data_IF_192767747563
#
_entry.id   IF_192767747563
#
_cell.length_a   1.000
_cell.length_b   1.000
_cell.length_c   1.000
_cell.angle_alpha   90.00
_cell.angle_beta   90.00
_cell.angle_gamma   90.00
#
_symmetry.space_group_name_H-M   'P 1'
#
loop_
_entity.id
_entity.type
_entity.pdbx_description
1 polymer ?
#
# COMPACT_ATOMS: atom_id res chain seq x y z
N UNK A 1 15.77 52.08 -1.46
CA UNK A 1 15.35 51.04 -0.86
C UNK A 1 15.48 49.95 -2.17
N UNK A 2 15.70 49.35 -2.76
CA UNK A 2 15.55 48.37 -3.86
C UNK A 2 14.52 47.25 -3.24
N UNK A 3 13.25 46.82 -3.33
CA UNK A 3 12.63 45.88 -3.10
C UNK A 3 13.12 44.58 -3.07
N UNK A 4 13.62 44.00 -1.50
CA UNK A 4 13.98 42.62 -1.09
C UNK A 4 13.05 41.77 -1.82
N UNK A 5 13.75 41.21 -2.95
CA UNK A 5 12.92 40.10 -3.61
C UNK A 5 12.37 38.91 -2.41
N UNK A 6 11.28 38.70 -2.29
CA UNK A 6 10.24 37.25 -1.78
C UNK A 6 11.12 36.60 -1.88
N UNK A 7 11.77 35.99 -0.67
CA UNK A 7 12.71 34.80 -0.75
C UNK A 7 11.64 33.50 -1.13
N UNK A 8 11.48 33.29 -2.39
CA UNK A 8 10.94 32.41 -3.24
C UNK A 8 11.05 31.07 -2.98
N UNK A 9 12.72 30.92 -2.48
CA UNK A 9 13.10 29.62 -1.76
C UNK A 9 12.01 29.00 -0.51
N UNK A 10 11.67 30.32 0.59
CA UNK A 10 11.27 29.84 1.80
C UNK A 10 9.65 29.20 1.40
N UNK A 11 9.15 29.84 0.19
CA UNK A 11 7.47 29.50 0.54
C UNK A 11 6.43 28.54 0.68
N UNK A 12 6.01 28.20 1.36
CA UNK A 12 5.21 27.01 2.51
C UNK A 12 4.04 26.13 1.22
N UNK A 13 4.09 27.10 -0.02
CA UNK A 13 2.74 26.62 -1.16
C UNK A 13 3.13 25.62 -1.82
N UNK A 14 4.23 25.10 -2.04
CA UNK A 14 4.93 23.79 -2.38
C UNK A 14 4.54 22.68 -1.75
N UNK A 15 4.69 22.67 0.00
CA UNK A 15 4.78 21.75 1.04
C UNK A 15 3.38 21.55 0.48
N UNK A 16 2.75 22.32 1.29
CA UNK A 16 0.83 22.88 1.03
C UNK A 16 0.25 21.79 0.22
N UNK A 17 0.64 22.35 -1.30
CA UNK A 17 0.54 21.94 -2.28
C UNK A 17 0.98 20.19 -2.38
N UNK A 18 1.75 20.08 -2.29
CA UNK A 18 2.39 17.57 -1.77
C UNK A 18 1.57 17.27 -1.20
N UNK A 19 1.34 17.88 0.30
CA UNK A 19 0.48 17.01 1.45
C UNK A 19 -0.81 17.72 1.09
N UNK A 20 -1.56 18.07 0.69
CA UNK A 20 -2.88 18.37 0.02
C UNK A 20 -3.12 17.22 -1.11
N UNK A 21 -2.00 17.49 -2.24
CA UNK A 21 -2.46 16.09 -2.89
C UNK A 21 -2.11 14.79 -2.68
N UNK A 22 -1.27 14.43 -1.61
CA UNK A 22 -1.49 12.88 -1.27
C UNK A 22 -2.88 13.12 -0.18
N UNK A 23 -3.31 13.60 0.14
CA UNK A 23 -4.48 13.31 0.65
C UNK A 23 -5.42 13.47 -0.37
N UNK A 24 -5.60 14.16 -1.39
CA UNK A 24 -6.65 14.37 -2.45
C UNK A 24 -6.48 12.98 -2.88
N UNK A 25 -5.04 12.29 -2.88
CA UNK A 25 -5.26 11.07 -3.93
C UNK A 25 -5.35 9.87 -2.98
N UNK A 26 -5.46 9.94 -1.52
CA UNK A 26 -5.37 8.97 -0.83
C UNK A 26 -7.58 8.77 -0.57
N UNK A 27 -7.92 10.31 -0.82
CA UNK A 27 -9.35 10.38 -0.38
C UNK A 27 -10.09 9.83 -1.86
N UNK A 28 -9.57 10.17 -3.19
CA UNK A 28 -9.82 9.62 -4.40
C UNK A 28 -9.79 8.21 -4.49
N UNK A 29 -8.63 7.37 -3.89
CA UNK A 29 -8.36 6.01 -4.01
C UNK A 29 -9.30 5.49 -3.12
N UNK A 30 -9.81 6.14 -2.08
CA UNK A 30 -11.17 5.47 -0.93
C UNK A 30 -12.48 5.60 -1.47
N UNK A 31 -12.91 6.75 -2.21
CA UNK A 31 -14.01 7.10 -2.94
C UNK A 31 -14.30 5.87 -4.10
N UNK A 32 -12.84 5.82 -5.08
CA UNK A 32 -13.16 4.60 -6.09
C UNK A 32 -13.31 3.37 -5.33
N UNK A 33 -12.78 2.94 -4.23
CA UNK A 33 -13.17 1.72 -3.12
C UNK A 33 -14.60 1.54 -2.95
N UNK A 34 -15.24 2.94 -2.14
CA UNK A 34 -15.97 2.85 -1.96
C UNK A 34 -17.64 2.63 -2.80
N UNK A 35 -17.08 3.49 -4.03
CA UNK A 35 -18.44 3.75 -5.03
C UNK A 35 -18.80 2.07 -5.52
N UNK A 36 -17.52 1.28 -5.91
CA UNK A 36 -17.31 -0.37 -6.19
C UNK A 36 -18.30 -1.35 -5.49
N UNK A 37 -18.09 -0.94 -3.88
CA UNK A 37 -18.27 -1.45 -2.73
C UNK A 37 -19.36 -1.34 -2.86
N UNK A 38 -20.05 0.23 -3.20
CA UNK A 38 -22.08 0.52 -2.77
C UNK A 38 -22.46 -0.03 -3.81
N UNK A 39 -21.71 -0.12 -5.03
CA UNK A 39 -22.66 -0.82 -6.30
C UNK A 39 -22.95 -2.36 -6.24
N UNK A 40 -21.38 -2.83 -5.67
CA UNK A 40 -21.56 -4.39 -5.36
C UNK A 40 -22.85 -4.25 -4.28
N UNK A 41 -22.90 -3.69 -3.29
CA UNK A 41 -23.72 -3.82 -2.42
C UNK A 41 -25.00 -4.54 -2.63
N UNK A 42 -25.76 -3.12 -3.94
CA UNK A 42 -26.95 -2.85 -4.28
C UNK A 42 -27.07 -4.13 -5.16
N UNK A 43 -26.43 -4.70 -6.21
CA UNK A 43 -26.80 -5.65 -7.16
C UNK A 43 -26.55 -7.02 -6.58
N UNK A 44 -26.33 -7.04 -5.36
CA UNK A 44 -26.67 -8.64 -4.84
C UNK A 44 -27.84 -9.10 -5.12
N UNK A 45 -27.20 -10.51 -5.38
CA UNK A 45 -28.16 -11.50 -5.56
C UNK A 45 -29.39 -12.30 -5.11
N UNK A 46 -30.09 -12.36 -4.77
CA UNK A 46 -31.54 -12.77 -4.15
C UNK A 46 -30.90 -14.21 -2.85
N UNK A 47 -29.87 -15.02 -3.12
CA UNK A 47 -29.46 -16.02 -2.25
C UNK A 47 -28.78 -15.73 -1.71
N UNK A 48 -27.99 -14.44 -2.24
CA UNK A 48 -27.04 -14.01 -0.93
C UNK A 48 -27.59 -12.41 -0.08
N UNK A 49 -29.23 -12.55 -0.47
CA UNK A 49 -29.97 -11.29 0.52
C UNK A 49 -31.06 -11.99 1.48
N UNK A 50 -30.82 -13.82 1.67
CA UNK A 50 -31.46 -14.30 2.57
C UNK A 50 -31.01 -13.45 4.05
N UNK A 51 -32.43 -13.83 4.73
CA UNK A 51 -31.96 -12.83 6.16
C UNK A 51 -30.81 -13.56 6.82
N UNK A 52 -31.09 -14.75 7.09
CA UNK A 52 -29.82 -15.80 8.11
C UNK A 52 -28.06 -15.41 7.53
N UNK A 53 -27.94 -14.93 6.53
CA UNK A 53 -26.81 -14.63 5.77
C UNK A 53 -26.43 -13.25 5.85
N UNK A 54 -27.60 -12.70 6.22
CA UNK A 54 -27.74 -11.07 6.00
C UNK A 54 -26.73 -9.99 7.42
N UNK A 55 -27.34 -11.24 8.12
CA UNK A 55 -27.05 -10.53 9.96
C UNK A 55 -25.89 -11.10 10.24
N UNK A 56 -24.97 -12.21 9.21
CA UNK A 56 -23.82 -12.64 9.87
C UNK A 56 -22.85 -11.83 9.11
N UNK A 57 -22.87 -11.53 7.44
CA UNK A 57 -22.54 -10.50 6.74
C UNK A 57 -22.16 -9.08 7.54
N UNK A 58 -23.27 -8.74 7.69
CA UNK A 58 -22.92 -7.24 8.15
C UNK A 58 -22.50 -7.25 9.70
N UNK A 59 -22.31 -8.27 10.53
CA UNK A 59 -21.48 -8.10 11.58
C UNK A 59 -20.07 -8.21 10.97
N UNK A 60 -19.66 -9.61 10.34
CA UNK A 60 -18.30 -9.32 9.85
C UNK A 60 -17.32 -7.93 8.64
N UNK A 61 -18.83 -7.48 8.05
CA UNK A 61 -18.39 -5.98 7.64
C UNK A 61 -18.08 -5.33 8.50
N UNK A 62 -18.90 -4.85 9.83
CA UNK A 62 -18.87 -3.71 10.82
C UNK A 62 -17.42 -4.29 11.07
N UNK A 63 -16.80 -5.75 11.50
CA UNK A 63 -15.85 -5.86 12.42
C UNK A 63 -14.18 -5.11 11.09
N UNK A 64 -14.93 -5.72 10.21
CA UNK A 64 -13.81 -5.36 9.31
C UNK A 64 -13.59 -3.74 8.91
N UNK A 65 -14.83 -3.05 8.71
CA UNK A 65 -14.29 -1.62 8.87
C UNK A 65 -14.26 -1.06 10.04
N UNK A 66 -14.51 -1.42 11.52
CA UNK A 66 -13.64 -0.73 12.60
C UNK A 66 -12.25 -1.02 12.53
N UNK A 67 -12.03 -2.17 12.10
CA UNK A 67 -10.49 -2.43 12.39
C UNK A 67 -9.88 -1.81 10.99
N UNK A 68 -10.41 -1.40 9.86
CA UNK A 68 -10.05 -0.19 8.63
C UNK A 68 -10.18 0.85 9.36
N UNK A 69 -10.80 1.50 9.69
CA UNK A 69 -11.12 2.92 10.61
C UNK A 69 -9.64 2.67 11.50
N UNK A 70 -9.79 1.92 12.39
CA UNK A 70 -9.14 1.86 13.90
C UNK A 70 -7.25 2.11 12.99
N UNK A 71 -6.81 1.13 12.23
CA UNK A 71 -5.77 1.08 11.22
C UNK A 71 -5.29 2.19 10.17
N UNK A 72 -6.44 3.32 9.79
CA UNK A 72 -6.44 4.44 9.09
C UNK A 72 -5.95 5.64 10.47
N UNK A 73 -6.52 5.72 11.31
CA UNK A 73 -6.21 6.61 12.79
C UNK A 73 -4.71 6.43 13.30
N UNK A 74 -4.50 5.16 13.31
CA UNK A 74 -2.67 4.92 14.24
C UNK A 74 -2.10 5.33 12.97
N UNK A 75 -2.51 4.79 11.50
CA UNK A 75 -1.52 5.19 10.40
C UNK A 75 -1.20 6.41 9.88
N UNK A 76 -2.28 7.26 10.09
CA UNK A 76 -2.70 9.29 10.07
C UNK A 76 -1.56 9.42 11.29
N UNK A 77 -2.10 9.13 12.61
CA UNK A 77 -1.55 9.35 14.20
C UNK A 77 0.16 9.75 13.86
N UNK A 78 0.38 7.92 13.65
CA UNK A 78 2.01 7.76 13.33
C UNK A 78 2.92 8.97 12.38
N UNK A 79 2.09 8.96 10.81
CA UNK A 79 2.54 9.89 9.83
C UNK A 79 2.48 11.41 10.10
N UNK A 80 1.39 11.89 11.11
CA UNK A 80 1.67 13.00 11.37
C UNK A 80 3.10 12.85 12.28
N UNK A 81 2.92 12.72 13.55
CA UNK A 81 3.97 12.43 14.44
C UNK A 81 5.29 12.00 13.56
N UNK A 82 5.45 11.60 12.77
CA UNK A 82 6.89 11.20 12.22
C UNK A 82 7.07 12.63 11.04
N UNK A 83 6.43 13.33 10.63
CA UNK A 83 6.75 14.42 10.19
C UNK A 83 6.60 15.96 10.86
N UNK A 84 5.99 15.49 11.96
CA UNK A 84 5.64 16.53 12.82
C UNK A 84 7.75 16.41 13.71
N UNK A 85 8.14 15.24 14.00
CA UNK A 85 9.51 15.18 14.46
C UNK A 85 11.10 15.06 13.49
N UNK A 86 10.31 15.51 12.40
CA UNK A 86 11.33 15.87 11.16
C UNK A 86 11.42 16.92 11.74
N UNK A 87 10.23 17.62 10.99
CA UNK A 87 10.29 19.36 11.44
C UNK A 87 10.84 19.80 12.27
N UNK A 88 10.64 19.05 13.50
CA UNK A 88 11.37 20.00 14.91
C UNK A 88 12.63 19.78 15.08
N UNK A 89 13.35 18.59 14.38
CA UNK A 89 15.28 18.07 14.41
C UNK A 89 15.66 18.93 13.57
N UNK A 90 15.00 19.59 12.20
CA UNK A 90 15.61 20.05 10.99
C UNK A 90 15.77 21.49 11.93
N UNK A 91 14.92 21.97 11.97
CA UNK A 91 14.62 23.56 13.02
C UNK A 91 15.61 23.70 14.01
N UNK A 92 16.00 22.27 14.83
CA UNK A 92 16.79 22.53 16.22
C UNK A 92 18.34 22.69 15.50
N UNK A 93 18.22 21.38 14.42
CA UNK A 93 20.00 22.11 13.85
C UNK A 93 20.46 23.14 13.22
N UNK A 94 18.85 23.86 12.59
CA UNK A 94 19.18 25.62 12.00
C UNK A 94 18.84 26.74 13.00
N UNK A 95 18.85 26.05 14.45
CA UNK A 95 18.90 26.86 15.73
C UNK A 95 17.99 28.44 15.04
N UNK A 96 16.79 27.35 14.46
CA UNK A 96 15.36 28.10 13.96
C UNK A 96 14.45 27.97 15.44
N UNK A 97 13.90 29.14 15.80
CA UNK A 97 12.75 29.15 17.10
C UNK A 97 11.26 28.18 16.13
N UNK A 98 11.56 27.15 16.73
CA UNK A 98 9.95 26.36 16.42
C UNK A 98 8.76 26.65 17.22
N UNK A 99 7.44 27.44 16.63
CA UNK A 99 6.42 27.88 17.56
C UNK A 99 6.59 26.42 18.67
N UNK A 100 5.69 26.59 20.03
CA UNK A 100 5.27 25.68 20.81
C UNK A 100 4.03 24.65 20.28
N UNK A 101 3.30 25.28 19.23
CA UNK A 101 1.91 25.21 18.73
C UNK A 101 1.84 25.53 17.50
N UNK A 102 1.58 24.17 16.34
CA UNK A 102 1.18 24.75 15.42
C UNK A 102 -0.18 25.46 14.45
N UNK A 103 -0.58 25.53 15.99
CA UNK A 103 -1.89 26.58 16.14
C UNK A 103 -1.70 27.80 17.19
N UNK A 104 -0.38 28.53 17.69
CA UNK A 104 -0.66 30.02 18.06
C UNK A 104 -0.17 30.76 17.09
N UNK A 105 -1.54 31.67 17.20
CA UNK A 105 -1.31 32.87 16.44
C UNK A 105 -2.22 32.56 15.06
N UNK A 106 -2.87 33.89 14.65
CA UNK A 106 -3.89 33.58 13.59
C UNK A 106 -3.29 32.64 12.99
N UNK A 107 -2.47 32.62 11.69
CA UNK A 107 -2.01 32.00 10.74
C UNK A 107 -0.92 31.30 10.61
N UNK A 108 -0.33 30.71 12.16
CA UNK A 108 1.03 30.35 12.59
C UNK A 108 2.35 31.27 12.42
N UNK A 109 1.97 32.39 12.46
CA UNK A 109 3.34 33.30 12.43
C UNK A 109 3.30 33.86 14.46
N UNK A 110 3.96 33.79 14.46
CA UNK A 110 4.37 34.17 16.02
C UNK A 110 4.53 36.15 16.29
N UNK A 111 4.28 36.48 17.53
CA UNK A 111 4.55 37.69 17.63
C UNK A 111 5.45 38.51 16.82
N UNK A 112 6.91 37.54 16.33
CA UNK A 112 7.92 38.13 15.37
C UNK A 112 7.33 38.10 14.06
N UNK A 113 6.32 37.93 13.65
CA UNK A 113 6.00 37.40 11.69
C UNK A 113 6.45 35.92 11.03
N UNK A 114 7.12 35.39 12.17
CA UNK A 114 7.82 34.39 12.27
C UNK A 114 6.63 33.04 11.55
N UNK A 115 6.57 32.64 10.33
CA UNK A 115 5.31 31.64 10.17
C UNK A 115 6.57 30.14 10.38
N UNK A 116 5.50 29.00 10.29
CA UNK A 116 6.10 28.10 9.81
C UNK A 116 6.84 27.60 8.55
N UNK A 117 7.99 27.28 8.12
CA UNK A 117 9.07 27.41 7.70
C UNK A 117 9.29 25.94 6.87
N UNK A 118 8.03 25.24 6.27
CA UNK A 118 7.60 24.13 5.69
C UNK A 118 8.84 24.21 3.81
N UNK A 119 8.74 24.93 3.30
CA UNK A 119 9.33 25.12 2.15
C UNK A 119 10.70 25.12 2.50
N UNK A 120 11.55 25.50 3.30
CA UNK A 120 13.10 25.40 3.62
C UNK A 120 13.44 23.97 3.93
N UNK A 121 12.60 23.51 4.62
CA UNK A 121 12.54 22.08 5.60
C UNK A 121 12.25 20.87 4.54
N UNK A 122 11.32 21.05 3.52
CA UNK A 122 11.34 20.57 2.04
C UNK A 122 12.66 20.51 1.16
N UNK A 123 12.82 21.88 1.29
CA UNK A 123 14.40 21.56 0.52
C UNK A 123 15.63 20.47 0.95
N UNK A 124 15.92 21.14 2.33
CA UNK A 124 16.82 20.49 2.90
C UNK A 124 16.19 18.90 3.22
N UNK A 125 15.37 18.37 2.93
CA UNK A 125 15.08 17.08 4.05
C UNK A 125 14.01 16.42 2.45
N UNK A 126 14.23 15.30 1.70
CA UNK A 126 13.82 14.62 1.34
C UNK A 126 13.21 13.87 1.92
N UNK A 127 12.18 13.81 2.29
CA UNK A 127 10.98 13.24 3.43
C UNK A 127 11.08 11.32 2.58
N UNK A 128 10.79 11.28 1.32
CA UNK A 128 11.06 10.32 0.74
C UNK A 128 12.50 9.74 0.91
N UNK A 129 13.12 9.80 -0.16
CA UNK A 129 14.42 9.26 0.48
C UNK A 129 14.65 8.92 2.20
N UNK A 130 14.61 9.76 2.85
CA UNK A 130 15.19 9.53 3.83
C UNK A 130 14.13 8.91 4.92
N UNK A 131 12.79 8.16 4.64
CA UNK A 131 12.14 7.26 4.85
C UNK A 131 12.95 5.54 4.49
N UNK A 132 12.87 5.94 2.71
CA UNK A 132 13.53 4.63 2.23
C UNK A 132 15.08 4.35 3.36
N UNK A 133 15.69 5.13 3.16
CA UNK A 133 16.67 5.36 3.94
C UNK A 133 17.24 4.63 5.04
N UNK A 134 15.91 5.13 6.28
CA UNK A 134 15.57 4.08 7.01
C UNK A 134 15.01 3.13 7.51
N UNK A 135 14.27 2.49 6.23
CA UNK A 135 13.94 1.38 5.90
C UNK A 135 15.24 0.17 5.66
N UNK A 136 16.07 0.73 4.99
CA UNK A 136 17.38 0.07 4.37
C UNK A 136 18.63 -0.26 5.27
N UNK A 137 18.70 0.75 6.32
CA UNK A 137 20.11 1.13 7.00
C UNK A 137 19.59 0.92 8.32
N UNK A 138 17.88 1.20 8.77
CA UNK A 138 18.04 0.39 10.52
C UNK A 138 18.01 -1.00 10.77
N UNK A 139 19.10 -1.59 11.20
CA UNK A 139 18.67 -2.97 11.57
C UNK A 139 17.66 -3.55 12.38
N UNK A 140 16.85 -2.34 13.21
CA UNK A 140 15.63 -2.78 13.32
C UNK A 140 14.61 -3.00 12.59
N UNK A 141 14.29 -1.43 12.09
CA UNK A 141 13.31 -1.58 11.29
C UNK A 141 13.34 -2.56 9.66
N UNK A 142 14.49 -3.15 9.67
CA UNK A 142 15.24 -3.81 8.18
C UNK A 142 14.32 -5.08 8.61
N UNK A 143 14.05 -5.72 9.48
CA UNK A 143 13.21 -6.85 9.88
C UNK A 143 11.09 -6.72 9.63
N UNK A 144 10.70 -5.52 9.59
CA UNK A 144 9.80 -4.78 9.98
C UNK A 144 9.93 -4.34 7.77
N UNK A 145 10.57 -3.38 7.00
CA UNK A 145 10.77 -3.67 6.08
C UNK A 145 10.57 -4.74 5.19
N UNK A 146 11.12 -5.81 5.45
CA UNK A 146 10.83 -7.58 5.30
C UNK A 146 9.25 -7.96 5.44
N UNK A 147 9.09 -7.84 6.56
CA UNK A 147 7.85 -8.40 6.84
C UNK A 147 6.63 -7.91 6.03
N UNK A 148 6.88 -6.14 5.81
CA UNK A 148 5.87 -5.09 5.10
C UNK A 148 5.90 -5.78 3.60
N UNK A 149 7.17 -5.62 3.05
CA UNK A 149 7.16 -5.95 1.15
C UNK A 149 6.48 -7.51 1.34
N UNK A 150 7.52 -8.51 2.11
CA UNK A 150 6.77 -9.83 1.57
C UNK A 150 5.00 -9.86 2.00
N UNK A 151 4.38 -9.24 2.84
CA UNK A 151 2.81 -9.06 3.16
C UNK A 151 2.25 -8.10 1.56
N UNK A 152 2.88 -7.21 1.14
CA UNK A 152 2.59 -6.53 -0.27
C UNK A 152 2.40 -7.24 -0.85
N UNK A 153 3.20 -8.11 -1.19
CA UNK A 153 3.57 -9.09 -2.50
C UNK A 153 2.73 -9.81 -2.42
N UNK A 154 2.18 -10.57 -1.04
CA UNK A 154 1.52 -11.76 -0.88
C UNK A 154 -0.18 -11.24 -1.25
N UNK A 155 -0.18 -10.21 -0.57
CA UNK A 155 -1.47 -9.23 -0.66
C UNK A 155 -2.16 -8.81 -1.86
N UNK A 156 -0.86 -8.33 -2.58
CA UNK A 156 -1.34 -8.36 -4.09
C UNK A 156 -1.51 -9.38 -5.46
N UNK A 157 -0.82 -10.48 -5.02
CA UNK A 157 -1.01 -11.66 -5.54
C UNK A 157 -2.57 -12.22 -5.24
N UNK A 158 -2.75 -11.62 -3.80
CA UNK A 158 -4.17 -12.03 -3.70
C UNK A 158 -5.20 -11.18 -4.07
N UNK A 159 -5.04 -10.13 -4.27
CA UNK A 159 -6.01 -8.88 -4.63
C UNK A 159 -6.27 -9.34 -6.42
N UNK A 160 -5.23 -9.29 -6.83
CA UNK A 160 -5.26 -10.08 -8.01
C UNK A 160 -5.94 -11.37 -8.73
N UNK A 161 -5.60 -11.65 -8.05
CA UNK A 161 -6.56 -12.99 -8.40
C UNK A 161 -7.96 -12.86 -7.46
N UNK A 162 -8.22 -12.97 -6.63
CA UNK A 162 -9.57 -12.75 -5.68
C UNK A 162 -10.48 -11.73 -6.65
N UNK A 163 -10.17 -10.49 -7.02
CA UNK A 163 -10.35 -9.61 -7.66
C UNK A 163 -10.40 -9.21 -8.63
N UNK A 164 -9.55 -9.49 -9.74
CA UNK A 164 -9.23 -9.71 -11.07
C UNK A 164 -9.52 -10.78 -11.84
N UNK A 165 -9.23 -11.83 -11.35
CA UNK A 165 -9.74 -13.27 -11.80
C UNK A 165 -10.80 -13.96 -11.58
N UNK A 166 -11.12 -13.72 -10.04
CA UNK A 166 -12.19 -14.69 -9.89
C UNK A 166 -13.80 -13.64 -9.51
N UNK A 167 -13.42 -12.48 -9.56
CA UNK A 167 -14.96 -11.53 -9.64
C UNK A 167 -14.93 -10.31 -10.74
N UNK A 168 -14.15 -10.22 -11.37
CA UNK A 168 -13.82 -9.86 -12.59
C UNK A 168 -14.02 -8.17 -12.41
N UNK A 169 -13.39 -7.57 -11.55
CA UNK A 169 -13.37 -5.96 -10.81
C UNK A 169 -12.70 -5.35 -11.79
N UNK A 170 -12.81 -4.00 -11.90
CA UNK A 170 -12.10 -3.06 -12.63
C UNK A 170 -10.64 -2.79 -12.47
N UNK A 171 -10.03 -2.67 -13.26
CA UNK A 171 -8.40 -2.52 -13.10
C UNK A 171 -7.95 -0.95 -11.96
N UNK A 172 -9.12 -0.35 -11.97
CA UNK A 172 -8.94 0.88 -11.18
C UNK A 172 -9.15 0.45 -9.88
N UNK A 173 -10.01 -0.49 -9.54
CA UNK A 173 -10.52 -0.90 -8.18
C UNK A 173 -9.07 -1.93 -7.49
N UNK A 174 -8.47 -2.27 -8.70
CA UNK A 174 -7.54 -3.41 -8.36
C UNK A 174 -6.23 -2.51 -7.56
N UNK A 175 -6.27 -1.54 -8.19
CA UNK A 175 -4.61 -0.61 -8.85
C UNK A 175 -5.27 0.16 -7.08
N UNK A 176 -6.09 0.48 -7.10
CA UNK A 176 -6.15 1.71 -5.72
C UNK A 176 -6.53 0.76 -4.50
N UNK A 177 -6.36 -0.71 -4.46
CA UNK A 177 -6.27 -1.27 -3.08
C UNK A 177 -4.77 -1.42 -3.04
N UNK A 178 -3.51 -1.87 -4.12
CA UNK A 178 -2.51 -1.59 -4.20
C UNK A 178 -1.46 -0.42 -3.73
N UNK A 179 -2.23 0.45 -4.47
CA UNK A 179 -1.71 2.01 -4.28
C UNK A 179 -1.67 2.21 -2.50
N UNK A 180 -3.08 2.12 -2.05
CA UNK A 180 -3.53 2.30 -0.95
C UNK A 180 -2.73 1.14 -0.07
N UNK A 181 -2.18 0.21 0.20
CA UNK A 181 -1.56 -0.79 0.73
C UNK A 181 -0.09 -0.07 0.73
N UNK A 182 0.01 0.54 -0.23
CA UNK A 182 1.65 0.94 -0.36
C UNK A 182 1.97 2.60 0.70
N UNK A 183 0.86 3.01 0.34
CA UNK A 183 0.60 5.21 0.86
C UNK A 183 -0.03 4.87 2.58
N UNK A 184 -1.33 4.10 2.70
CA UNK A 184 -1.47 4.40 3.68
C UNK A 184 -1.40 3.49 4.62
N UNK A 185 -1.16 1.89 4.31
CA UNK A 185 -1.05 0.81 4.88
C UNK A 185 -1.22 -0.53 4.62
N UNK A 186 -0.78 -1.46 4.41
CA UNK A 186 -1.09 -2.96 4.27
C UNK A 186 -1.98 -3.02 5.07
N UNK A 187 -2.60 -2.99 5.94
CA UNK A 187 -3.78 -3.70 7.46
C UNK A 187 -5.06 -2.87 6.93
N UNK A 188 -4.79 -1.04 6.66
CA UNK A 188 -6.37 -1.01 6.17
C UNK A 188 -7.04 -1.33 4.57
N UNK A 189 -5.54 -1.23 3.55
CA UNK A 189 -6.17 -1.62 2.66
C UNK A 189 -6.37 -3.08 2.48
N UNK A 190 -6.41 -4.14 3.32
CA UNK A 190 -6.71 -5.21 3.37
C UNK A 190 -8.25 -5.64 4.20
N UNK A 191 -8.22 -5.07 5.20
CA UNK A 191 -9.86 -4.53 5.88
C UNK A 191 -10.79 -4.42 4.66
N UNK A 192 -10.55 -3.04 4.23
CA UNK A 192 -11.30 -2.73 3.02
C UNK A 192 -11.82 -4.07 2.01
N UNK A 193 -10.64 -4.19 1.66
CA UNK A 193 -10.20 -5.73 0.62
C UNK A 193 -11.54 -6.72 1.16
N UNK A 194 -11.30 -7.31 2.60
CA UNK A 194 -12.11 -8.43 3.12
C UNK A 194 -13.83 -7.40 2.80
N UNK A 195 -13.69 -6.27 3.43
CA UNK A 195 -15.00 -5.76 3.22
C UNK A 195 -15.83 -5.86 1.52
N UNK A 196 -15.24 -5.32 0.82
CA UNK A 196 -15.39 -5.29 -1.00
C UNK A 196 -15.89 -6.84 -1.10
N UNK A 197 -15.07 -7.73 -0.84
CA UNK A 197 -15.19 -9.41 -1.02
C UNK A 197 -16.61 -10.34 -0.44
N UNK A 198 -16.83 -9.50 0.21
CA UNK A 198 -17.93 -10.04 1.31
C UNK A 198 -19.32 -9.68 0.71
N UNK A 199 -18.89 -8.57 -0.54
CA UNK A 199 -20.14 -7.51 -1.21
C UNK A 199 -20.28 -7.99 -3.03
N UNK A 200 -18.55 -8.48 -3.24
CA UNK A 200 -18.89 -8.60 -4.57
C UNK A 200 -18.93 -10.58 -4.99
N UNK A 201 -20.09 -11.30 -5.13
CA UNK A 201 -19.60 -12.25 -5.63
C UNK A 201 -19.13 -12.79 -6.60
N UNK A 202 -18.88 -14.25 -6.29
CA UNK A 202 -18.16 -14.86 -7.65
C UNK A 202 -19.01 -15.15 -9.02
N UNK A 203 -19.48 -14.30 -9.79
CA UNK A 203 -20.33 -14.65 -11.29
C UNK A 203 -20.60 -16.09 -11.72
N UNK A 204 -21.58 -16.29 -11.37
CA UNK A 204 -21.64 -17.62 -11.78
C UNK A 204 -22.29 -17.45 -13.70
N UNK A 205 -22.60 -16.31 -13.48
CA UNK A 205 -22.91 -16.24 -15.31
C UNK A 205 -22.41 -14.52 -15.38
N UNK A 206 -21.04 -14.46 -16.00
CA UNK A 206 -20.79 -12.61 -15.93
C UNK A 206 -21.50 -12.51 -17.71
N UNK A 207 -22.60 -11.62 -17.97
CA UNK A 207 -23.19 -10.46 -18.92
C UNK A 207 -22.03 -9.95 -19.80
N UNK A 208 -20.67 -9.85 -19.54
CA UNK A 208 -19.68 -9.78 -20.38
C UNK A 208 -18.57 -10.74 -20.21
N UNK A 209 -17.99 -11.44 -20.92
CA UNK A 209 -16.88 -12.27 -21.32
C UNK A 209 -15.60 -11.88 -20.12
N UNK A 210 -15.01 -12.41 -19.32
CA UNK A 210 -14.40 -12.25 -18.49
C UNK A 210 -13.25 -11.89 -19.65
N UNK A 211 -12.24 -11.16 -19.37
CA UNK A 211 -10.99 -11.23 -20.75
C UNK A 211 -9.96 -12.89 -21.06
N UNK A 212 -10.32 -13.13 -19.81
CA UNK A 212 -10.10 -14.67 -19.69
C UNK A 212 -10.76 -15.73 -19.05
N UNK A 213 -11.05 -16.60 -19.29
CA UNK A 213 -11.86 -17.68 -18.82
C UNK A 213 -11.17 -17.93 -17.34
N UNK A 214 -12.16 -18.43 -16.47
CA UNK A 214 -12.04 -18.78 -15.08
C UNK A 214 -11.36 -20.10 -14.88
N UNK A 215 -11.36 -20.80 -15.78
CA UNK A 215 -10.64 -21.79 -16.16
C UNK A 215 -8.89 -21.70 -16.49
N UNK A 216 -8.71 -20.60 -16.98
CA UNK A 216 -7.29 -20.42 -17.40
C UNK A 216 -6.66 -19.81 -16.19
N UNK A 217 -5.12 -19.61 -15.61
CA UNK A 217 -4.62 -19.69 -14.56
C UNK A 217 -3.42 -19.31 -15.16
N UNK A 218 -2.25 -17.97 -14.52
CA UNK A 218 -0.89 -18.19 -14.84
C UNK A 218 0.00 -18.66 -14.28
N UNK A 219 0.66 -19.09 -15.35
CA UNK A 219 1.91 -20.20 -14.34
C UNK A 219 2.26 -19.94 -13.49
N UNK A 220 2.65 -21.03 -11.85
CA UNK A 220 3.10 -20.20 -10.93
C UNK A 220 4.51 -19.25 -10.78
N UNK A 221 5.06 -19.78 -11.63
CA UNK A 221 6.69 -18.74 -12.24
C UNK A 221 6.24 -17.47 -12.37
N UNK A 222 4.97 -16.73 -13.11
CA UNK A 222 4.52 -15.48 -13.66
C UNK A 222 4.82 -14.81 -12.39
N UNK A 223 4.17 -15.25 -10.81
CA UNK A 223 4.11 -14.41 -9.61
C UNK A 223 5.60 -14.64 -8.80
N UNK A 224 6.15 -16.24 -8.84
CA UNK A 224 7.45 -16.60 -8.26
C UNK A 224 7.85 -15.64 -8.56
N UNK A 225 9.11 -15.66 -9.64
CA UNK A 225 9.89 -15.14 -10.10
C UNK A 225 9.97 -13.75 -9.51
N UNK A 226 9.75 -12.66 -9.83
CA UNK A 226 9.40 -11.49 -9.60
C UNK A 226 9.02 -11.15 -7.90
N UNK A 227 8.42 -12.21 -7.10
CA UNK A 227 8.54 -12.27 -5.67
C UNK A 227 9.67 -12.74 -5.39
N UNK A 228 10.28 -13.60 -5.62
CA UNK A 228 11.31 -14.15 -5.68
C UNK A 228 13.04 -13.01 -5.44
N UNK A 229 12.62 -12.20 -6.62
CA UNK A 229 13.75 -11.76 -6.94
C UNK A 229 13.76 -10.00 -6.07
N UNK A 230 12.37 -10.34 -5.93
CA UNK A 230 12.18 -8.50 -4.76
C UNK A 230 12.59 -8.85 -3.42
N UNK A 231 12.56 -10.29 -2.74
CA UNK A 231 12.53 -10.91 -1.50
C UNK A 231 13.94 -10.97 -1.49
N UNK A 232 14.57 -11.51 -2.46
CA UNK A 232 16.21 -11.62 -2.27
C UNK A 232 17.17 -10.43 -2.70
N UNK A 233 16.51 -9.81 -3.71
CA UNK A 233 17.05 -7.84 -3.70
C UNK A 233 16.63 -7.63 -1.62
N UNK A 234 15.86 -7.59 -1.49
CA UNK A 234 15.62 -7.30 -0.35
C UNK A 234 17.06 -8.12 0.90
N UNK A 235 17.23 -8.70 0.77
CA UNK A 235 18.09 -9.82 1.87
C UNK A 235 19.48 -9.51 1.58
N UNK A 236 19.96 -8.86 0.32
CA UNK A 236 21.00 -8.09 0.11
C UNK A 236 21.27 -6.87 0.17
N UNK A 237 20.08 -6.02 0.04
CA UNK A 237 20.13 -4.34 0.79
C UNK A 237 21.18 -4.20 1.67
N UNK A 238 21.88 -4.58 3.17
CA UNK A 238 22.90 -4.49 3.74
C UNK A 238 24.29 -4.52 2.82
N UNK A 239 24.38 -5.37 2.31
CA UNK A 239 25.33 -5.12 1.74
C UNK A 239 26.00 -4.44 0.17
N UNK A 240 24.95 -3.41 -0.22
CA UNK A 240 24.96 -2.69 -1.61
C UNK A 240 24.91 -1.30 -1.13
N UNK A 241 25.65 -0.68 -2.27
CA UNK A 241 25.49 0.79 -1.86
C UNK A 241 23.77 1.58 -1.71
N UNK A 242 24.35 2.70 -0.96
CA UNK A 242 23.02 3.04 -0.70
C UNK A 242 21.80 3.48 -1.42
N UNK A 243 22.37 3.84 -2.21
CA UNK A 243 21.23 4.55 -3.40
C UNK A 243 20.69 3.63 -4.25
N UNK A 244 21.52 2.68 -4.70
CA UNK A 244 21.13 1.30 -5.13
C UNK A 244 19.63 0.59 -4.35
N UNK A 245 20.63 0.16 -3.14
CA UNK A 245 19.70 -0.06 -2.40
C UNK A 245 18.33 0.31 -1.91
N UNK A 246 18.24 1.69 -1.90
CA UNK A 246 17.17 2.94 -2.08
C UNK A 246 16.20 2.48 -3.17
N UNK A 247 16.92 2.04 -4.06
CA UNK A 247 16.28 1.87 -5.46
C UNK A 247 16.10 0.82 -5.87
N UNK A 248 16.55 -0.56 -4.89
CA UNK A 248 16.23 -1.85 -5.14
C UNK A 248 14.62 -1.89 -4.16
N UNK A 249 14.72 -1.00 -2.66
CA UNK A 249 13.65 -0.91 -2.18
C UNK A 249 12.45 -0.52 -3.16
N UNK A 250 12.52 0.33 -3.57
CA UNK A 250 11.41 1.41 -4.07
C UNK A 250 10.91 0.14 -5.25
N UNK A 251 11.59 0.04 -5.90
CA UNK A 251 11.34 -1.32 -6.81
C UNK A 251 10.62 -2.70 -6.52
N UNK A 252 10.96 -3.28 -4.82
CA UNK A 252 10.48 -4.42 -4.25
C UNK A 252 8.73 -3.70 -3.64
N UNK A 253 9.06 -2.60 -3.17
CA UNK A 253 7.51 -2.08 -2.63
C UNK A 253 6.82 -1.02 -3.30
N UNK A 254 7.04 -0.68 -4.43
CA UNK A 254 6.05 -0.01 -5.57
C UNK A 254 5.63 -0.83 -6.54
N UNK A 255 6.49 -1.21 -7.27
CA UNK A 255 7.03 -2.16 -8.90
C UNK A 255 5.85 -3.32 -8.67
N UNK A 256 6.54 -4.30 -7.84
CA UNK A 256 6.29 -5.17 -8.02
C UNK A 256 4.94 -5.63 -7.53
N UNK A 257 4.86 -4.90 -6.39
CA UNK A 257 3.35 -5.47 -5.78
C UNK A 257 2.08 -5.25 -7.12
N UNK A 258 2.11 -4.09 -7.68
CA UNK A 258 1.37 -3.83 -8.63
C UNK A 258 1.62 -4.60 -10.20
N UNK A 259 2.79 -4.49 -10.37
CA UNK A 259 2.69 -5.77 -11.44
C UNK A 259 2.04 -7.25 -10.87
N UNK A 260 2.37 -7.96 -9.86
CA UNK A 260 1.69 -9.04 -9.26
C UNK A 260 0.24 -8.78 -9.25
N UNK A 261 -0.21 -8.08 -8.57
CA UNK A 261 -1.43 -7.61 -9.08
C UNK A 261 -2.35 -7.35 -10.33
N UNK A 262 -1.57 -6.71 -11.51
CA UNK A 262 -2.09 -7.05 -12.65
C UNK A 262 -1.78 -8.21 -13.85
N UNK A 263 -0.76 -9.24 -12.78
CA UNK A 263 -0.42 -10.17 -13.70
C UNK A 263 -0.93 -10.89 -14.41
N UNK A 264 -1.96 -11.26 -14.21
CA UNK A 264 -3.08 -12.05 -15.18
C UNK A 264 -3.93 -10.77 -16.22
N UNK A 265 -3.54 -9.81 -16.69
CA UNK A 265 -4.07 -9.01 -17.03
C UNK A 265 -3.21 -8.64 -18.11
N UNK A 266 -2.02 -8.62 -18.07
CA UNK A 266 -0.62 -7.81 -18.24
C UNK A 266 0.29 -9.20 -18.93
N UNK A 267 -0.09 -10.21 -18.82
CA UNK A 267 1.13 -11.41 -19.51
C UNK A 267 0.06 -11.40 -20.79
N UNK A 268 0.80 -12.50 -21.33
CA UNK A 268 0.37 -13.14 -22.55
C UNK A 268 -0.45 -14.37 -22.56
N UNK A 269 -1.37 -14.72 -23.31
CA UNK A 269 -2.25 -15.70 -23.06
C UNK A 269 -1.35 -17.41 -22.66
N UNK A 270 -0.46 -16.90 -23.57
CA UNK A 270 1.09 -18.29 -23.63
C UNK A 270 1.15 -18.48 -22.17
N UNK A 271 1.38 -17.54 -21.49
CA UNK A 271 2.00 -17.62 -20.05
C UNK A 271 0.92 -18.22 -18.66
N UNK A 272 -0.07 -18.44 -19.21
CA UNK A 272 -1.01 -19.72 -18.56
C UNK A 272 -1.24 -20.90 -18.93
N UNK A 273 -1.98 -21.55 -18.45
CA UNK A 273 -2.55 -23.18 -18.27
C UNK A 273 -4.16 -23.04 -18.16
N UNK A 274 -4.63 -23.28 -19.02
CA UNK A 274 -6.37 -24.20 -18.84
C UNK A 274 -6.40 -25.40 -18.06
N UNK A 275 -7.18 -24.94 -17.30
CA UNK A 275 -7.39 -26.06 -16.20
C UNK A 275 -8.86 -26.74 -16.85
N UNK A 276 -9.41 -28.19 -16.24
CA UNK A 276 -10.12 -28.67 -17.18
C UNK A 276 -11.35 -28.43 -15.76
N UNK A 277 -11.11 -28.39 -14.20
CA UNK A 277 -12.18 -27.85 -13.41
C UNK A 277 -11.52 -26.42 -12.44
N UNK A 278 -12.48 -25.99 -11.88
CA UNK A 278 -12.10 -25.19 -11.41
C UNK A 278 -11.19 -25.26 -9.96
N UNK A 279 -11.27 -26.39 -9.45
CA UNK A 279 -10.24 -26.80 -8.58
C UNK A 279 -9.18 -27.28 -9.17
N UNK A 280 -8.81 -27.73 -9.70
CA UNK A 280 -7.53 -28.13 -10.54
C UNK A 280 -7.06 -26.54 -10.57
N UNK A 281 -7.65 -25.51 -11.42
CA UNK A 281 -7.01 -23.80 -11.25
C UNK A 281 -6.70 -23.43 -10.15
N UNK A 282 -7.83 -23.64 -8.89
CA UNK A 282 -7.59 -23.25 -7.51
C UNK A 282 -6.22 -23.70 -7.19
N UNK A 283 -6.31 -25.04 -7.16
CA UNK A 283 -4.55 -25.86 -6.65
C UNK A 283 -3.38 -25.27 -7.21
N UNK A 284 -3.92 -24.84 -8.57
CA UNK A 284 -2.03 -24.33 -9.73
C UNK A 284 -2.02 -22.72 -8.66
N UNK A 285 -3.11 -22.01 -8.35
CA UNK A 285 -3.14 -20.53 -7.75
C UNK A 285 -2.40 -21.09 -6.03
N UNK A 286 -2.84 -22.52 -5.87
CA UNK A 286 -2.41 -22.28 -4.08
C UNK A 286 -0.98 -22.86 -3.67
N UNK A 287 -0.46 -23.15 -4.47
CA UNK A 287 0.91 -23.81 -4.79
C UNK A 287 1.72 -22.03 -5.03
N UNK A 288 1.31 -21.41 -5.55
CA UNK A 288 1.86 -20.12 -5.31
C UNK A 288 1.71 -19.48 -3.99
N UNK A 289 0.67 -19.69 -3.41
CA UNK A 289 0.87 -19.35 -1.98
C UNK A 289 1.80 -20.29 -1.25
N UNK A 290 1.80 -21.56 -0.97
CA UNK A 290 2.56 -22.15 -0.11
C UNK A 290 4.12 -21.92 -0.50
N UNK A 291 4.43 -22.05 -1.53
CA UNK A 291 6.07 -21.94 -1.53
C UNK A 291 6.22 -20.00 -1.60
N UNK A 292 5.69 -19.65 -1.25
CA UNK A 292 5.54 -18.03 -1.05
C UNK A 292 5.88 -17.70 0.61
N UNK A 293 4.63 -19.01 0.86
CA UNK A 293 4.88 -19.33 2.55
C UNK A 293 5.87 -19.54 3.14
N UNK A 294 6.48 -20.90 2.78
CA UNK A 294 8.05 -21.43 2.81
C UNK A 294 8.73 -20.77 2.60
N UNK A 295 9.19 -20.00 1.41
CA UNK A 295 10.23 -18.86 1.47
C UNK A 295 10.02 -17.86 2.32
N UNK A 296 9.22 -17.18 2.73
CA UNK A 296 8.68 -16.32 3.88
C UNK A 296 9.08 -17.18 5.44
N UNK A 297 8.82 -17.81 5.09
CA UNK A 297 9.32 -18.99 6.60
C UNK A 297 10.93 -18.85 6.87
N UNK A 298 11.51 -19.04 5.97
CA UNK A 298 12.75 -19.67 6.26
C UNK A 298 13.95 -18.21 6.00
N UNK A 299 13.25 -17.49 5.52
CA UNK A 299 13.62 -15.94 5.40
C UNK A 299 13.53 -15.42 6.73
N UNK A 300 11.96 -15.52 7.59
CA UNK A 300 12.03 -14.90 8.24
C UNK A 300 12.51 -15.73 9.71
N UNK A 301 12.76 -17.21 9.64
CA UNK A 301 13.75 -17.76 10.64
C UNK A 301 15.34 -17.37 10.74
N UNK A 302 15.81 -17.12 9.29
CA UNK A 302 17.16 -16.92 9.32
C UNK A 302 17.38 -15.35 9.81
N UNK A 303 16.50 -14.57 9.95
CA UNK A 303 16.36 -13.22 10.31
C UNK A 303 16.46 -13.44 11.54
N UNK A 304 15.43 -14.14 12.28
CA UNK A 304 15.22 -14.22 13.68
C UNK A 304 16.44 -14.67 14.38
N UNK A 305 17.28 -15.69 13.55
CA UNK A 305 18.93 -16.35 13.94
C UNK A 305 19.16 -15.64 14.06
N UNK A 306 19.83 -14.72 12.98
CA UNK A 306 20.93 -13.50 13.07
C UNK A 306 20.48 -12.45 13.89
N UNK A 307 19.35 -12.23 14.07
CA UNK A 307 18.82 -11.09 15.32
C UNK A 307 19.22 -11.32 17.04
N UNK A 308 18.96 -13.13 17.02
CA UNK A 308 19.76 -13.70 18.67
C UNK A 308 20.71 -14.25 18.77
N UNK A 309 21.61 -14.02 17.55
CA UNK A 309 23.31 -14.26 18.11
C UNK A 309 23.97 -12.98 17.70
#
# INVERSE_FOLDING_TARGET
>A
MAPVEPDLTSSNTIPIALFSSQILLVAGLIATIFTTTRRAWRTLPPSYNTRRQQAWRRRVVLVFAGLALASLALESALAVTWRVLSYRDWARQGDLDVPNSIWAGWYGTGEDGVGLRLGGWMQDVDLVREAAGYAVRSPRVFVWTHQLVTGLITASIFMGIEAGQRRNLPVSTIISFVLLSQICGLSFAQHLFFVLIMYTPIPLYSVLPPRRDHLWTPRPVVYLIPAILALVGLHVLPNIEDDLAITVYRVAYFVVPLYLALAVRLIPSSWGTHHPDTRSAHRALHTTFYYLGLLSLLLQFKQLALTLL
#
